data_IF_234506689500
#
_entry.id   IF_234506689500
#
_cell.length_a   1.000
_cell.length_b   1.000
_cell.length_c   1.000
_cell.angle_alpha   90.00
_cell.angle_beta   90.00
_cell.angle_gamma   90.00
#
_symmetry.space_group_name_H-M   'P 1'
#
loop_
_entity.id
_entity.type
_entity.pdbx_description
1 polymer ?
#
# COMPACT_ATOMS: atom_id res chain seq x y z
N UNK A 1 6.97 22.64 2.47
CA UNK A 1 6.83 22.37 2.70
C UNK A 1 7.03 22.30 2.33
N UNK A 2 6.56 21.55 2.21
CA UNK A 2 6.08 20.87 2.05
C UNK A 2 6.05 20.01 2.44
N UNK A 3 5.91 19.87 2.60
CA UNK A 3 5.83 18.66 3.49
C UNK A 3 5.54 17.55 2.86
N UNK A 4 4.83 17.53 2.44
CA UNK A 4 4.07 16.46 1.72
C UNK A 4 5.31 15.71 1.17
N UNK A 5 6.50 16.19 1.14
CA UNK A 5 7.45 15.69 0.80
C UNK A 5 8.08 15.16 2.07
N UNK A 6 7.09 14.62 2.83
CA UNK A 6 7.87 13.43 4.31
C UNK A 6 7.50 12.51 3.69
N UNK A 7 6.35 12.36 2.53
CA UNK A 7 6.34 10.79 2.14
C UNK A 7 6.81 10.96 0.94
N UNK A 8 7.87 9.66 0.85
CA UNK A 8 8.23 9.33 -0.35
C UNK A 8 6.90 9.06 -1.04
N UNK A 9 5.76 9.15 -1.71
CA UNK A 9 4.85 8.56 -2.35
C UNK A 9 5.56 7.64 -3.78
N UNK A 10 5.42 6.53 -3.21
CA UNK A 10 5.86 5.56 -5.12
C UNK A 10 4.86 5.72 -5.87
N UNK A 11 4.88 5.65 -7.24
CA UNK A 11 4.03 6.11 -7.70
C UNK A 11 3.45 4.82 -8.52
N UNK A 12 2.02 4.69 -9.07
CA UNK A 12 1.71 3.61 -9.37
C UNK A 12 1.36 4.30 -10.62
N UNK A 13 0.62 5.39 -11.14
CA UNK A 13 0.23 6.37 -11.68
C UNK A 13 0.32 5.70 -13.13
N UNK A 14 2.03 5.66 -13.46
CA UNK A 14 2.24 5.48 -15.24
C UNK A 14 2.61 3.77 -15.23
N UNK A 15 2.54 3.10 -14.47
CA UNK A 15 2.53 1.70 -14.14
C UNK A 15 1.86 0.97 -13.73
N UNK A 16 1.92 -0.42 -14.39
CA UNK A 16 0.60 -1.61 -13.65
C UNK A 16 1.28 -2.34 -12.84
N UNK A 17 2.66 -2.21 -12.47
CA UNK A 17 2.88 -3.08 -11.44
C UNK A 17 4.19 -2.15 -10.30
N UNK A 18 4.48 -2.09 -9.45
CA UNK A 18 5.21 -2.06 -8.42
C UNK A 18 6.41 -2.29 -7.57
N UNK A 19 7.45 -2.54 -7.27
CA UNK A 19 7.99 -3.44 -6.02
C UNK A 19 9.10 -2.75 -5.70
N UNK A 20 8.53 -2.97 -4.33
CA UNK A 20 9.03 -1.84 -3.38
C UNK A 20 9.93 -3.09 -2.07
N UNK A 21 10.96 -2.09 -0.98
CA UNK A 21 11.42 -3.10 -0.80
C UNK A 21 11.08 -2.95 0.69
N UNK A 22 12.15 -3.34 1.39
CA UNK A 22 12.64 -3.04 2.95
C UNK A 22 11.75 -2.07 3.00
N UNK A 23 10.67 -1.58 3.92
CA UNK A 23 10.32 -0.52 4.22
C UNK A 23 10.99 0.07 5.86
N UNK A 24 11.41 1.37 6.14
CA UNK A 24 11.70 2.05 7.26
C UNK A 24 10.55 2.61 7.88
N UNK A 25 9.15 2.73 7.18
CA UNK A 25 8.19 3.30 7.41
C UNK A 25 7.08 2.68 6.44
N UNK A 26 5.73 2.89 6.67
CA UNK A 26 4.49 2.71 5.80
C UNK A 26 4.88 2.78 4.33
N UNK A 27 4.77 1.94 3.64
CA UNK A 27 4.10 2.45 2.00
C UNK A 27 3.30 3.39 2.28
N UNK A 28 3.58 4.39 0.97
CA UNK A 28 2.69 5.52 0.97
C UNK A 28 2.80 5.48 -0.54
N UNK A 29 1.55 5.12 -1.41
CA UNK A 29 1.55 4.78 -2.84
C UNK A 29 0.44 5.83 -3.47
N UNK A 30 0.93 6.77 -4.61
CA UNK A 30 0.09 6.92 -5.38
C UNK A 30 -0.53 6.16 -6.22
N UNK A 31 -1.67 6.56 -6.87
CA UNK A 31 -2.27 5.15 -7.61
C UNK A 31 -3.56 6.47 -8.73
N UNK A 32 -3.54 6.01 -9.86
CA UNK A 32 -4.75 6.93 -10.18
C UNK A 32 -5.42 5.48 -11.55
N UNK A 33 -6.67 5.51 -12.00
CA UNK A 33 -7.08 5.00 -13.13
C UNK A 33 -7.29 3.53 -12.56
N UNK A 34 -7.50 3.04 -11.31
CA UNK A 34 -7.54 1.60 -10.96
C UNK A 34 -8.57 1.50 -10.22
N UNK A 35 -9.37 0.46 -10.36
CA UNK A 35 -10.66 -0.31 -10.03
C UNK A 35 -10.68 -1.05 -8.82
N UNK A 36 -8.85 -1.75 -9.05
CA UNK A 36 -8.97 -2.96 -8.25
C UNK A 36 -7.35 -2.86 -8.13
N UNK A 37 -6.22 -3.07 -6.75
CA UNK A 37 -4.93 -3.40 -6.72
C UNK A 37 -4.62 -4.83 -6.44
N UNK A 38 -3.33 -5.34 -6.21
CA UNK A 38 -3.19 -6.87 -5.65
C UNK A 38 -1.89 -6.78 -5.13
N UNK A 39 -1.79 -6.81 -3.65
CA UNK A 39 -0.57 -6.72 -3.19
C UNK A 39 0.02 -8.15 -3.01
N UNK A 40 1.23 -8.57 -3.31
CA UNK A 40 1.63 -9.51 -2.78
C UNK A 40 3.12 -9.48 -1.62
N UNK A 41 2.91 -9.96 -0.89
CA UNK A 41 4.17 -10.61 0.13
C UNK A 41 5.01 -10.47 0.00
N UNK A 42 6.57 -10.45 -0.33
CA UNK A 42 7.37 -11.22 -0.96
C UNK A 42 8.05 -12.69 0.57
N UNK A 43 8.10 -13.65 -0.89
CA UNK A 43 8.57 -14.77 0.31
C UNK A 43 9.55 -14.57 1.54
N UNK A 44 8.70 -14.89 2.34
CA UNK A 44 10.07 -14.56 4.07
C UNK A 44 9.45 -13.59 4.62
N UNK A 45 7.96 -13.24 4.31
CA UNK A 45 7.88 -12.19 5.06
C UNK A 45 6.72 -12.65 5.85
N UNK A 46 5.93 -12.17 6.79
CA UNK A 46 4.96 -12.57 7.92
C UNK A 46 4.18 -11.33 7.73
N UNK A 47 3.09 -10.78 6.88
CA UNK A 47 2.03 -9.70 7.01
C UNK A 47 0.89 -10.20 7.17
N UNK A 48 0.97 -9.42 8.33
CA UNK A 48 -0.94 -8.87 8.57
C UNK A 48 -0.97 -7.53 7.99
N UNK A 49 -1.95 -7.79 7.20
CA UNK A 49 -1.99 -6.50 6.43
C UNK A 49 -2.82 -5.41 7.14
N UNK A 50 -2.72 -4.40 6.97
CA UNK A 50 -3.30 -2.83 7.10
C UNK A 50 -2.99 -2.24 5.92
N UNK A 51 -4.42 -1.94 5.14
CA UNK A 51 -3.80 -1.21 4.03
C UNK A 51 -5.45 -0.11 4.20
N UNK A 52 -4.48 1.57 4.07
CA UNK A 52 -5.33 2.51 4.13
C UNK A 52 -5.84 3.51 2.79
N UNK A 53 -7.12 3.89 2.56
CA UNK A 53 -7.35 4.43 1.11
C UNK A 53 -7.70 5.88 1.55
N UNK A 54 -7.08 7.00 0.66
CA UNK A 54 -6.91 8.51 1.07
C UNK A 54 -7.24 9.19 -0.06
N UNK A 55 -8.33 10.53 0.16
CA UNK A 55 -8.45 11.22 -1.22
C UNK A 55 -6.91 12.09 -0.71
N UNK A 56 -7.60 12.89 -2.15
CA UNK A 56 -5.85 13.55 -2.68
C UNK A 56 -5.55 14.61 -1.46
N UNK A 57 -6.63 14.85 -0.67
CA UNK A 57 -6.31 15.98 0.46
C UNK A 57 -5.91 15.10 2.16
N UNK A 58 -5.61 14.06 1.50
CA UNK A 58 -5.51 12.77 2.62
C UNK A 58 -6.29 12.55 3.23
N UNK A 59 -7.64 12.85 3.06
CA UNK A 59 -8.66 12.01 3.84
C UNK A 59 -8.71 10.74 3.93
N UNK A 60 -9.36 9.92 4.96
CA UNK A 60 -9.34 8.77 5.40
C UNK A 60 -10.54 8.25 4.39
N UNK A 61 -10.69 7.43 3.29
CA UNK A 61 -11.76 6.87 2.60
C UNK A 61 -12.20 5.60 3.19
N UNK A 62 -11.49 4.97 3.61
CA UNK A 62 -11.44 3.52 3.61
C UNK A 62 -10.47 2.60 4.53
N UNK A 63 -10.42 2.14 5.55
CA UNK A 63 -9.38 1.22 6.10
C UNK A 63 -9.69 -0.54 5.85
N UNK A 64 -8.52 -1.14 5.94
CA UNK A 64 -8.97 -2.55 5.41
C UNK A 64 -7.72 -3.28 6.16
N UNK A 65 -8.15 -3.93 6.98
CA UNK A 65 -6.93 -4.30 8.10
C UNK A 65 -7.45 -6.09 8.73
N UNK A 66 -5.91 -6.94 8.25
CA UNK A 66 -6.33 -8.48 8.67
C UNK A 66 -6.22 -8.70 9.80
N UNK A 67 -6.05 -9.33 10.67
CA UNK A 67 -5.34 -10.13 11.60
C UNK A 67 -4.93 -11.59 11.78
N UNK A 68 -4.64 -11.89 10.55
CA UNK A 68 -4.29 -13.30 9.96
C UNK A 68 -3.32 -12.91 9.07
N UNK A 69 -2.14 -13.90 8.66
CA UNK A 69 -1.53 -13.86 8.18
C UNK A 69 -1.66 -14.35 6.42
N UNK A 70 -1.22 -12.92 5.81
CA UNK A 70 -1.51 -13.27 4.42
C UNK A 70 -0.31 -12.89 3.33
N UNK A 71 -0.25 -14.01 2.61
CA UNK A 71 0.76 -13.65 1.31
C UNK A 71 -0.19 -12.89 0.27
N UNK A 72 -0.75 -12.73 -0.17
CA UNK A 72 -1.40 -11.71 -1.09
C UNK A 72 -3.11 -11.19 -0.47
N UNK A 73 -3.10 -9.93 -0.60
CA UNK A 73 -4.24 -9.21 -0.70
C UNK A 73 -4.73 -8.56 -2.27
N UNK A 74 -5.46 -8.87 -2.57
CA UNK A 74 -6.91 -8.19 -3.65
C UNK A 74 -7.64 -7.11 -3.39
N UNK A 75 -8.12 -6.14 -3.34
CA UNK A 75 -9.20 -4.68 -2.94
C UNK A 75 -9.48 -4.02 -3.65
N UNK A 76 -10.58 -3.58 -3.70
CA UNK A 76 -11.09 -2.76 -4.79
C UNK A 76 -10.77 -1.36 -4.51
N UNK A 77 -10.72 -0.43 -5.26
CA UNK A 77 -10.08 1.08 -5.14
C UNK A 77 -11.13 1.66 -5.17
N UNK A 78 -11.75 2.28 -3.63
CA UNK A 78 -12.72 3.38 -3.64
C UNK A 78 -12.29 4.33 -4.64
N UNK A 79 -14.03 5.18 -4.65
CA UNK A 79 -13.57 6.14 -6.00
C UNK A 79 -13.10 7.42 -4.83
N UNK A 80 -12.30 8.08 -5.66
CA UNK A 80 -11.51 9.25 -5.43
C UNK A 80 -10.30 8.92 -4.55
N UNK A 81 -9.74 7.91 -4.45
CA UNK A 81 -8.61 7.17 -3.91
C UNK A 81 -7.62 7.58 -4.21
N UNK A 82 -6.73 8.56 -4.10
CA UNK A 82 -5.55 8.87 -4.92
C UNK A 82 -3.86 8.19 -4.24
N UNK A 83 -4.35 8.20 -2.52
CA UNK A 83 -3.18 7.56 -2.05
C UNK A 83 -3.53 6.21 -1.24
N UNK A 84 -2.11 5.20 -1.21
CA UNK A 84 -2.87 3.82 -0.72
C UNK A 84 -1.44 4.18 0.63
N UNK A 85 -2.16 3.62 2.05
CA UNK A 85 -1.25 3.27 3.05
C UNK A 85 -0.81 1.72 3.02
N UNK A 86 -0.33 0.98 2.74
CA UNK A 86 0.07 -0.01 3.09
C UNK A 86 1.19 -0.79 4.60
N UNK A 87 1.03 -0.82 5.59
CA UNK A 87 1.66 -1.31 6.70
C UNK A 87 1.50 -2.49 7.38
N UNK A 88 2.07 -3.10 8.71
CA UNK A 88 1.55 -4.48 8.92
C UNK A 88 0.89 -4.01 10.02
N UNK A 89 -0.05 -4.59 10.78
CA UNK A 89 -0.36 -4.74 11.77
C UNK A 89 0.30 -4.34 13.20
N UNK A 90 2.00 -5.59 12.97
CA UNK A 90 2.50 -6.18 14.14
C UNK A 90 3.54 -5.30 14.10
N UNK A 91 4.44 -5.51 13.28
CA UNK A 91 5.86 -4.44 12.95
C UNK A 91 6.34 -4.77 11.54
N UNK A 92 6.86 -3.33 11.11
CA UNK A 92 6.98 -3.51 9.26
C UNK A 92 8.68 -4.38 9.15
N UNK A 93 9.18 -5.04 10.43
CA UNK A 93 9.78 -5.87 10.24
C UNK A 93 9.05 -7.35 9.59
N UNK A 94 8.02 -7.49 9.59
CA UNK A 94 6.99 -8.43 8.96
C UNK A 94 7.38 -8.20 7.43
N UNK A 95 7.71 -7.17 7.18
CA UNK A 95 7.15 -6.79 5.34
C UNK A 95 9.09 -6.64 5.11
N UNK A 96 10.58 -7.43 5.76
CA UNK A 96 11.58 -7.37 5.54
C UNK A 96 11.69 -7.65 3.97
N UNK A 97 11.09 -8.50 3.12
CA UNK A 97 11.60 -8.55 1.89
C UNK A 97 10.48 -7.82 1.17
N UNK A 98 9.79 -6.65 1.45
CA UNK A 98 9.08 -6.17 0.53
C UNK A 98 8.29 -6.70 -0.25
N UNK A 99 7.21 -5.79 -0.51
CA UNK A 99 5.70 -6.11 -1.67
C UNK A 99 6.44 -5.89 -2.84
N UNK A 100 4.76 -6.11 -3.77
CA UNK A 100 4.78 -5.91 -5.10
C UNK A 100 3.21 -6.04 -5.11
N UNK A 101 3.12 -4.33 -5.69
CA UNK A 101 1.61 -3.49 -5.87
C UNK A 101 1.31 -3.88 -7.60
N UNK A 102 0.12 -4.60 -8.07
CA UNK A 102 -0.34 -4.77 -9.24
C UNK A 102 -1.69 -3.91 -9.33
N UNK A 103 -1.70 -3.17 -10.45
CA UNK A 103 -2.92 -2.23 -10.99
C UNK A 103 -3.91 -3.05 -11.78
N UNK A 104 -4.79 -3.26 -11.27
CA UNK A 104 -5.93 -3.85 -12.13
C UNK A 104 -6.89 -2.78 -12.65
#
# INVERSE_FOLDING_TARGET
>A
MRNSTIYKAENLVGNNQLSLKKPSKPYMVMIENASRISINSNAGNSWYPSVVFYDSDFNMIEIHEEDSLHNSLRLSVPNNTKYIKIDDLYSLANLKRGITITKE
#
